data_IF_734517679580
#
_entry.id   IF_734517679580
#
_cell.length_a   1.000
_cell.length_b   1.000
_cell.length_c   1.000
_cell.angle_alpha   90.00
_cell.angle_beta   90.00
_cell.angle_gamma   90.00
#
_symmetry.space_group_name_H-M   'P 1'
#
loop_
_entity.id
_entity.type
_entity.pdbx_description
1 polymer ?
#
# COMPACT_ATOMS: atom_id res chain seq x y z
N UNK A 1 -7.33 -37.96 -27.31
CA UNK A 1 -7.04 -36.27 -27.58
C UNK A 1 -7.52 -35.77 -26.11
N UNK A 2 -6.60 -34.87 -25.92
CA UNK A 2 -6.39 -33.82 -24.61
C UNK A 2 -8.00 -33.24 -25.08
N UNK A 3 -8.15 -32.32 -23.47
CA UNK A 3 -9.48 -31.17 -24.18
C UNK A 3 -8.80 -29.87 -25.03
N UNK A 4 -9.42 -29.35 -26.12
CA UNK A 4 -9.06 -28.75 -27.13
C UNK A 4 -8.76 -27.42 -26.49
N UNK A 5 -7.79 -26.38 -27.22
CA UNK A 5 -7.05 -25.61 -25.77
C UNK A 5 -8.25 -24.01 -26.04
N UNK A 6 -9.10 -24.16 -24.79
CA UNK A 6 -10.02 -23.03 -25.09
C UNK A 6 -9.71 -21.61 -24.95
N UNK A 7 -9.67 -20.84 -26.08
CA UNK A 7 -9.40 -19.50 -26.03
C UNK A 7 -9.82 -18.49 -24.77
N UNK A 8 -9.25 -17.62 -24.64
CA UNK A 8 -9.50 -17.04 -23.15
C UNK A 8 -8.93 -15.23 -24.02
N UNK A 9 -10.12 -14.37 -23.39
CA UNK A 9 -9.63 -13.04 -23.96
C UNK A 9 -8.22 -12.71 -23.55
N UNK A 10 -8.11 -12.60 -21.94
CA UNK A 10 -6.97 -12.44 -21.26
C UNK A 10 -5.90 -14.08 -20.69
N UNK A 11 -4.77 -14.08 -20.96
CA UNK A 11 -3.78 -14.94 -19.83
C UNK A 11 -3.04 -13.85 -19.14
N UNK A 12 -2.95 -14.00 -17.98
CA UNK A 12 -2.00 -13.70 -16.61
C UNK A 12 -1.30 -14.29 -16.31
N UNK A 13 -0.16 -14.08 -16.30
CA UNK A 13 1.65 -14.92 -15.82
C UNK A 13 1.57 -14.17 -14.54
N UNK A 14 1.76 -15.07 -13.36
CA UNK A 14 1.63 -14.24 -11.95
C UNK A 14 0.70 -13.89 -11.47
N UNK A 15 0.50 -14.74 -10.31
CA UNK A 15 -0.20 -14.44 -9.25
C UNK A 15 0.48 -13.66 -8.01
N UNK A 16 1.12 -13.03 -8.25
CA UNK A 16 1.50 -11.17 -7.44
C UNK A 16 0.10 -10.69 -7.36
N UNK A 17 0.17 -9.44 -6.35
CA UNK A 17 -0.45 -8.35 -6.11
C UNK A 17 -0.76 -7.89 -7.72
N UNK A 18 -0.17 -7.52 -8.16
CA UNK A 18 -0.54 -6.87 -9.82
C UNK A 18 -1.15 -7.79 -10.57
N UNK A 19 -0.85 -9.04 -10.71
CA UNK A 19 -1.62 -10.31 -11.60
C UNK A 19 -3.09 -10.65 -11.02
N UNK A 20 -3.09 -10.77 -9.45
CA UNK A 20 -4.43 -11.16 -9.28
C UNK A 20 -5.10 -9.85 -9.40
N UNK A 21 -4.41 -8.38 -9.07
CA UNK A 21 -5.48 -7.05 -9.14
C UNK A 21 -5.85 -6.91 -10.76
N UNK A 22 -5.18 -7.46 -11.44
CA UNK A 22 -5.24 -7.22 -13.11
C UNK A 22 -6.53 -8.15 -13.41
N UNK A 23 -6.41 -9.63 -12.88
CA UNK A 23 -7.61 -10.81 -13.24
C UNK A 23 -8.42 -10.47 -13.02
N UNK A 24 -8.99 -9.56 -11.81
CA UNK A 24 -9.59 -9.15 -10.99
C UNK A 24 -10.69 -8.18 -11.76
N UNK A 25 -10.01 -7.37 -12.08
CA UNK A 25 -10.42 -6.04 -13.05
C UNK A 25 -10.94 -6.60 -14.26
N UNK A 26 -10.04 -7.34 -14.71
CA UNK A 26 -10.45 -7.62 -16.23
C UNK A 26 -11.62 -8.97 -16.05
N UNK A 27 -11.80 -9.45 -15.32
CA UNK A 27 -12.72 -10.46 -15.12
C UNK A 27 -14.35 -9.33 -14.79
N UNK A 28 -13.95 -8.84 -14.11
CA UNK A 28 -15.25 -7.47 -13.19
C UNK A 28 -16.04 -6.97 -14.56
N UNK A 29 -14.90 -6.85 -15.95
CA UNK A 29 -15.13 -6.11 -16.94
C UNK A 29 -16.27 -7.35 -17.68
N UNK A 30 -15.97 -8.56 -17.43
CA UNK A 30 -16.76 -9.75 -18.55
C UNK A 30 -15.78 -10.34 -19.40
N UNK A 31 -14.48 -10.38 -19.23
CA UNK A 31 -13.63 -10.63 -19.84
C UNK A 31 -13.56 -12.19 -19.37
N UNK A 32 -13.18 -13.39 -20.66
CA UNK A 32 -12.38 -14.57 -20.12
C UNK A 32 -11.05 -14.28 -19.83
N UNK A 33 -11.00 -15.05 -18.35
CA UNK A 33 -9.34 -14.62 -17.85
C UNK A 33 -9.15 -15.39 -17.69
N UNK A 34 -7.95 -16.37 -17.62
CA UNK A 34 -7.19 -17.38 -16.65
C UNK A 34 -5.88 -16.41 -16.01
N UNK A 35 -5.53 -17.04 -14.85
CA UNK A 35 -4.50 -16.33 -13.86
C UNK A 35 -3.38 -17.66 -13.96
N UNK A 36 -2.54 -17.44 -14.03
CA UNK A 36 -1.66 -18.86 -14.06
C UNK A 36 -0.23 -17.94 -12.84
N UNK A 37 -0.19 -18.94 -11.72
CA UNK A 37 1.19 -18.92 -11.20
C UNK A 37 1.54 -20.17 -10.76
N UNK A 38 2.96 -20.11 -10.63
CA UNK A 38 4.06 -21.11 -11.05
C UNK A 38 3.93 -21.84 -9.52
N UNK A 39 3.91 -21.00 -8.53
CA UNK A 39 4.29 -21.50 -6.88
C UNK A 39 2.59 -21.19 -6.64
N UNK A 40 2.34 -20.49 -5.26
CA UNK A 40 1.27 -19.75 -4.43
C UNK A 40 1.41 -18.59 -4.62
N UNK A 41 0.15 -18.50 -4.14
CA UNK A 41 -0.69 -16.59 -4.63
C UNK A 41 0.33 -16.27 -3.35
N UNK A 42 0.75 -15.30 -4.15
CA UNK A 42 1.35 -14.03 -3.25
C UNK A 42 3.13 -14.52 -2.92
N UNK A 43 3.45 -15.64 -3.21
CA UNK A 43 4.95 -16.10 -2.84
C UNK A 43 5.90 -15.58 -3.16
N UNK A 44 6.57 -14.46 -4.55
CA UNK A 44 6.81 -13.56 -4.46
C UNK A 44 7.05 -12.35 -3.63
N UNK A 45 7.75 -11.47 -4.55
CA UNK A 45 7.40 -10.04 -4.01
C UNK A 45 6.54 -9.48 -3.21
N UNK A 46 5.34 -9.88 -2.99
CA UNK A 46 3.83 -9.64 -2.32
C UNK A 46 3.67 -10.00 -0.97
N UNK A 47 4.42 -11.19 -0.76
CA UNK A 47 4.19 -11.12 0.56
C UNK A 47 5.60 -11.13 1.48
N UNK A 48 6.38 -10.24 0.66
CA UNK A 48 8.04 -9.88 1.28
C UNK A 48 8.26 -8.24 1.39
N UNK A 49 6.73 -7.64 1.48
CA UNK A 49 6.70 -5.92 1.50
C UNK A 49 7.36 -5.50 2.94
N UNK A 50 7.35 -4.34 2.85
CA UNK A 50 7.49 -3.56 4.26
C UNK A 50 5.82 -3.52 4.89
N UNK A 51 4.83 -3.80 4.27
CA UNK A 51 3.36 -4.34 4.41
C UNK A 51 2.43 -3.15 4.98
N UNK A 52 3.63 -2.06 4.14
CA UNK A 52 2.65 -0.28 4.05
C UNK A 52 1.75 -0.40 2.98
N UNK A 53 0.77 0.41 2.77
CA UNK A 53 -0.14 1.24 2.07
C UNK A 53 0.57 2.64 2.09
N UNK A 54 1.47 3.05 1.65
CA UNK A 54 2.04 4.03 1.91
C UNK A 54 2.09 5.42 0.94
N UNK A 55 2.03 6.73 0.64
CA UNK A 55 2.13 7.34 -0.07
C UNK A 55 3.50 7.97 -0.30
N UNK A 56 4.82 6.92 0.23
CA UNK A 56 6.16 7.39 -0.22
C UNK A 56 6.43 8.96 0.26
N UNK A 57 6.64 9.00 1.60
CA UNK A 57 7.41 10.38 2.22
C UNK A 57 8.46 11.17 1.37
N UNK A 58 9.63 9.97 1.79
CA UNK A 58 10.88 10.80 1.09
C UNK A 58 10.84 10.82 -0.21
N UNK A 59 9.76 10.04 -1.39
CA UNK A 59 9.62 10.99 -2.75
C UNK A 59 9.79 12.20 -3.11
N UNK A 60 8.80 12.93 -1.92
CA UNK A 60 8.75 14.06 -2.12
C UNK A 60 10.26 15.27 -2.06
N UNK A 61 11.26 14.61 -1.95
CA UNK A 61 12.47 15.26 -1.87
C UNK A 61 13.18 14.93 -3.71
N UNK A 62 12.74 13.91 -4.13
CA UNK A 62 12.78 13.88 -5.59
C UNK A 62 11.71 14.45 -6.90
N UNK A 63 10.70 15.23 -6.08
CA UNK A 63 9.92 16.25 -6.73
C UNK A 63 9.15 15.45 -7.42
N UNK A 64 8.49 13.62 -7.08
CA UNK A 64 7.52 12.61 -7.99
C UNK A 64 6.15 13.07 -7.21
N UNK A 65 5.61 14.07 -7.45
CA UNK A 65 4.52 14.56 -6.94
C UNK A 65 3.67 13.69 -7.34
N UNK A 66 2.81 13.52 -8.43
CA UNK A 66 2.47 12.61 -9.21
C UNK A 66 2.42 11.21 -8.63
N UNK A 67 3.53 10.48 -8.08
CA UNK A 67 3.03 9.16 -7.68
C UNK A 67 2.77 9.49 -6.33
N UNK A 68 3.41 9.97 -5.17
CA UNK A 68 3.16 10.70 -4.08
C UNK A 68 1.64 11.03 -3.85
N UNK A 69 0.86 11.86 -4.94
CA UNK A 69 -0.36 12.22 -4.71
C UNK A 69 -1.17 11.10 -5.14
N UNK A 70 -0.83 10.23 -6.73
CA UNK A 70 -1.77 9.10 -6.63
C UNK A 70 -1.94 7.82 -5.24
N UNK A 71 -0.38 7.30 -4.61
CA UNK A 71 -0.45 6.52 -3.83
C UNK A 71 -1.10 7.29 -2.51
N UNK A 72 -1.54 8.54 -2.17
CA UNK A 72 -2.10 8.73 -0.60
C UNK A 72 -3.13 8.88 -1.41
N UNK A 73 -4.20 9.23 -2.44
CA UNK A 73 -5.17 8.72 -2.73
C UNK A 73 -5.55 7.57 -2.94
N UNK A 74 -4.94 6.20 -3.64
CA UNK A 74 -5.37 4.75 -3.47
C UNK A 74 -5.06 4.47 -2.41
N UNK A 75 -4.48 4.81 -0.87
CA UNK A 75 -4.64 4.43 0.24
C UNK A 75 -6.21 4.60 0.99
N UNK A 76 -6.75 5.70 0.81
CA UNK A 76 -8.19 5.89 1.45
C UNK A 76 -9.07 4.69 0.11
N UNK A 77 -8.41 4.63 -1.08
CA UNK A 77 -9.74 3.96 -1.93
C UNK A 77 -9.29 2.48 -1.31
N UNK A 78 -8.08 1.95 -1.18
CA UNK A 78 -7.75 0.58 -0.31
C UNK A 78 -8.01 0.25 1.11
N UNK A 79 -8.18 1.52 1.61
CA UNK A 79 -8.63 1.80 3.27
C UNK A 79 -10.30 1.09 3.49
N UNK A 80 -10.80 1.75 2.15
CA UNK A 80 -11.75 1.86 1.95
C UNK A 80 -12.76 0.12 1.73
N UNK A 81 -11.86 -0.13 0.79
CA UNK A 81 -12.36 -1.23 -0.24
C UNK A 81 -11.99 -2.90 0.68
N UNK A 82 -11.20 -2.81 1.82
CA UNK A 82 -10.68 -3.89 2.25
C UNK A 82 -10.36 -3.29 3.84
N UNK A 83 -10.92 -2.74 4.46
CA UNK A 83 -10.65 -2.54 5.93
C UNK A 83 -10.24 -3.65 7.09
N UNK A 84 -10.77 -4.99 6.42
CA UNK A 84 -10.72 -6.00 7.33
C UNK A 84 -8.85 -6.50 7.04
N UNK A 85 -8.55 -5.90 6.28
CA UNK A 85 -7.09 -6.25 6.09
C UNK A 85 -5.94 -5.00 6.46
N UNK A 86 -6.42 -3.98 6.35
CA UNK A 86 -6.14 -2.65 5.66
C UNK A 86 -6.20 -1.65 6.89
N UNK A 87 -5.28 -1.54 7.79
CA UNK A 87 -5.95 -0.57 9.10
C UNK A 87 -5.12 0.55 9.04
N UNK A 88 -5.22 1.35 9.80
CA UNK A 88 -4.46 3.45 10.04
C UNK A 88 -3.38 2.75 10.87
N UNK A 89 -2.07 3.24 10.55
CA UNK A 89 -1.26 3.56 11.66
C UNK A 89 -0.20 4.36 11.85
N UNK A 90 0.21 4.82 12.71
CA UNK A 90 1.17 6.33 13.07
C UNK A 90 2.11 5.90 12.52
N UNK A 91 3.37 6.71 12.15
CA UNK A 91 4.23 6.77 12.21
C UNK A 91 5.23 8.02 12.68
N UNK A 92 6.19 7.74 13.89
CA UNK A 92 6.81 8.96 14.27
C UNK A 92 8.13 8.80 13.86
N UNK A 93 8.19 9.96 13.48
CA UNK A 93 9.56 10.65 12.67
C UNK A 93 10.24 11.40 13.65
N UNK A 94 11.21 10.59 14.44
CA UNK A 94 12.20 11.60 15.51
C UNK A 94 13.32 13.03 14.95
N UNK A 95 13.40 13.83 15.46
CA UNK A 95 13.88 14.77 14.34
C UNK A 95 15.29 14.83 14.45
N UNK A 96 16.05 14.87 13.57
CA UNK A 96 17.66 15.51 13.63
C UNK A 96 17.92 16.53 12.53
N UNK A 97 17.99 17.65 13.18
CA UNK A 97 18.86 18.39 12.62
C UNK A 97 20.14 18.44 11.42
N UNK A 98 20.73 17.18 12.07
CA UNK A 98 21.68 16.96 11.21
C UNK A 98 21.10 16.78 9.58
N UNK A 99 20.37 15.43 9.34
CA UNK A 99 19.93 15.19 8.40
C UNK A 99 18.92 16.38 7.84
N UNK A 100 18.06 16.62 8.48
CA UNK A 100 17.00 17.88 7.58
C UNK A 100 16.53 18.83 8.26
N UNK A 101 16.82 20.02 8.13
CA UNK A 101 15.84 20.84 9.12
C UNK A 101 14.51 20.58 9.38
N UNK A 102 13.95 21.63 10.59
CA UNK A 102 12.82 20.70 10.95
C UNK A 102 11.60 21.18 10.03
N UNK A 103 11.66 22.60 10.03
CA UNK A 103 10.50 23.57 9.01
C UNK A 103 10.50 22.84 7.28
N UNK A 104 11.75 21.88 6.86
CA UNK A 104 11.36 21.49 5.46
C UNK A 104 10.88 20.05 5.85
N UNK A 105 10.81 19.25 7.01
CA UNK A 105 10.04 18.18 7.50
C UNK A 105 8.77 18.63 7.22
N UNK A 106 8.05 19.54 8.29
CA UNK A 106 7.42 20.24 8.51
C UNK A 106 6.37 20.62 7.27
N UNK A 107 7.12 21.20 6.33
CA UNK A 107 6.64 21.49 4.75
C UNK A 107 6.07 20.54 4.23
N UNK A 108 7.12 18.98 3.88
CA UNK A 108 6.92 17.79 3.12
C UNK A 108 5.50 17.30 3.96
N UNK A 109 5.57 16.90 5.70
CA UNK A 109 4.03 16.62 5.60
C UNK A 109 3.25 17.22 5.74
N UNK A 110 2.80 18.67 5.26
CA UNK A 110 2.05 19.73 5.12
C UNK A 110 1.77 19.04 3.40
N UNK A 111 2.49 19.05 2.51
CA UNK A 111 2.16 18.31 1.37
C UNK A 111 1.33 17.06 1.57
N UNK A 112 2.07 16.07 2.12
CA UNK A 112 1.65 14.79 2.13
C UNK A 112 0.13 14.37 3.36
N UNK A 113 0.00 15.71 3.85
CA UNK A 113 -1.91 15.83 4.36
C UNK A 113 -2.43 16.01 3.45
N UNK A 114 -2.09 16.93 2.40
CA UNK A 114 -2.69 17.55 1.33
C UNK A 114 -2.78 17.36 -0.11
N UNK A 115 -1.88 16.61 -0.50
CA UNK A 115 -2.17 15.92 -2.03
C UNK A 115 -2.81 15.21 -2.25
N UNK A 116 -3.29 14.22 -1.08
CA UNK A 116 -3.94 12.88 -1.51
C UNK A 116 -5.86 13.42 -1.30
N UNK A 117 -5.94 14.37 -0.74
CA UNK A 117 -6.72 14.81 0.02
C UNK A 117 -7.63 13.85 0.72
N UNK A 118 -6.81 13.57 2.06
CA UNK A 118 -7.06 12.78 3.48
C UNK A 118 -8.64 13.23 3.85
N UNK A 119 -9.03 11.89 4.20
CA UNK A 119 -10.39 11.82 4.55
C UNK A 119 -10.60 11.15 6.50
N UNK A 120 -10.05 10.21 6.18
CA UNK A 120 -10.22 9.20 7.57
C UNK A 120 -9.18 9.29 8.53
N UNK A 121 -8.11 9.56 7.82
CA UNK A 121 -7.02 9.57 8.28
C UNK A 121 -6.27 10.25 9.19
N UNK A 122 -5.96 10.41 10.53
CA UNK A 122 -5.58 11.83 11.46
C UNK A 122 -4.33 12.73 11.12
N UNK A 123 -4.43 13.76 10.38
CA UNK A 123 -2.82 14.80 10.49
C UNK A 123 -1.55 14.64 11.28
N UNK A 124 -0.85 15.33 10.38
CA UNK A 124 0.39 15.13 11.17
C UNK A 124 0.23 16.20 12.66
N UNK A 125 1.05 15.67 13.08
CA UNK A 125 1.23 16.19 14.73
C UNK A 125 2.99 16.49 14.57
N UNK A 126 3.38 17.43 15.66
CA UNK A 126 4.42 17.71 16.15
C UNK A 126 4.41 17.12 17.76
N UNK A 127 5.44 16.37 17.75
CA UNK A 127 5.77 15.73 19.23
C UNK A 127 6.86 16.32 19.83
N UNK A 128 6.49 16.23 20.96
CA UNK A 128 7.49 16.59 22.24
C UNK A 128 8.06 15.18 22.81
N UNK A 129 9.31 14.87 22.16
CA UNK A 129 9.54 13.45 22.46
C UNK A 129 9.95 13.11 23.95
N UNK A 130 10.24 14.39 25.07
CA UNK A 130 10.38 14.31 26.31
C UNK A 130 9.62 14.26 27.00
N UNK A 131 8.24 14.28 26.37
CA UNK A 131 6.74 14.20 26.95
C UNK A 131 5.81 13.69 26.27
N UNK A 132 5.89 13.25 25.61
CA UNK A 132 5.12 12.41 24.58
C UNK A 132 5.29 10.75 24.94
N UNK A 133 4.28 10.24 25.00
CA UNK A 133 4.10 8.52 25.68
C UNK A 133 5.21 8.08 23.72
N UNK A 134 5.22 8.62 22.73
CA UNK A 134 5.57 8.18 21.43
C UNK A 134 7.46 8.46 21.51
N UNK A 135 7.57 9.01 22.58
CA UNK A 135 8.88 9.03 22.72
C UNK A 135 9.59 8.61 23.87
N UNK A 136 9.10 7.47 24.47
CA UNK A 136 9.48 6.66 25.80
C UNK A 136 10.44 5.60 24.88
N UNK A 137 10.49 4.96 23.88
CA UNK A 137 11.18 3.98 23.00
C UNK A 137 12.36 4.62 22.45
N UNK A 138 12.00 5.88 22.48
CA UNK A 138 13.55 6.18 21.75
C UNK A 138 14.40 6.78 22.27
N UNK A 139 16.04 7.17 22.28
CA UNK A 139 16.92 7.46 22.69
C UNK A 139 16.59 9.22 23.08
N UNK A 140 16.99 9.35 24.09
CA UNK A 140 17.11 10.75 24.98
C UNK A 140 17.26 12.44 24.12
N UNK A 141 18.46 11.93 22.92
CA UNK A 141 19.22 12.27 22.10
C UNK A 141 17.94 13.10 21.55
N UNK A 142 16.85 12.42 20.93
CA UNK A 142 15.75 12.65 19.95
C UNK A 142 14.29 13.76 21.07
N UNK A 143 14.69 15.00 21.26
CA UNK A 143 13.80 15.72 22.15
C UNK A 143 12.25 16.39 21.00
N UNK A 144 12.37 16.12 19.77
CA UNK A 144 11.39 16.67 18.73
C UNK A 144 11.41 14.94 17.79
N UNK A 145 9.84 15.46 17.62
CA UNK A 145 9.66 14.55 16.58
C UNK A 145 8.32 15.04 15.93
N UNK A 146 7.88 14.01 14.53
CA UNK A 146 6.67 14.12 14.01
C UNK A 146 6.20 12.85 13.69
N UNK A 147 4.68 13.16 13.69
CA UNK A 147 3.79 12.14 13.52
C UNK A 147 2.85 12.13 12.64
N UNK A 148 2.79 11.37 11.75
CA UNK A 148 2.16 11.45 10.56
C UNK A 148 1.15 9.89 10.05
N UNK A 149 0.13 10.03 9.65
CA UNK A 149 -0.66 8.75 9.13
C UNK A 149 -0.37 8.20 7.80
N UNK A 150 -0.49 7.07 7.89
CA UNK A 150 -0.19 5.82 6.76
C UNK A 150 -1.03 4.59 6.85
N UNK A 151 -0.88 3.21 5.84
CA UNK A 151 -1.85 2.31 6.29
C UNK A 151 -0.72 1.23 6.56
N UNK A 152 -1.09 0.10 7.66
CA UNK A 152 -0.43 -0.88 7.55
C UNK A 152 -1.75 -1.97 6.75
N UNK A 153 -0.92 -3.38 5.98
CA UNK A 153 -1.91 -4.14 4.91
C UNK A 153 -1.32 -5.74 5.18
N UNK A 154 -1.85 -6.61 5.76
CA UNK A 154 -1.47 -7.72 5.09
C UNK A 154 -1.49 -8.56 3.77
N UNK A 155 -0.21 -8.37 2.77
CA UNK A 155 0.03 -7.92 1.68
C UNK A 155 -0.47 -9.25 0.97
N UNK A 156 -0.04 -10.80 1.85
CA UNK A 156 -0.20 -11.96 1.36
C UNK A 156 -1.92 -12.08 1.13
N UNK A 157 -2.68 -11.71 2.06
CA UNK A 157 -4.14 -11.43 2.24
C UNK A 157 -4.44 -10.85 0.89
N UNK A 158 -4.18 -9.46 0.18
CA UNK A 158 -4.58 -9.00 -0.27
C UNK A 158 -4.36 -9.29 -1.85
N UNK A 159 -3.37 -9.97 -1.92
CA UNK A 159 -3.49 -11.13 -3.42
C UNK A 159 -4.21 -11.97 -3.19
N UNK A 160 -4.51 -12.91 -2.14
CA UNK A 160 -5.42 -13.67 -2.36
C UNK A 160 -7.03 -13.14 -2.11
N UNK A 161 -7.64 -12.15 -1.46
CA UNK A 161 -8.36 -11.34 -1.67
C UNK A 161 -9.01 -11.13 -3.28
N UNK A 162 -7.76 -10.47 -4.13
CA UNK A 162 -7.81 -10.00 -5.48
C UNK A 162 -8.22 -11.30 -6.22
N UNK A 163 -7.56 -12.64 -5.91
CA UNK A 163 -7.32 -13.85 -6.84
C UNK A 163 -8.94 -14.33 -6.40
N UNK A 164 -9.31 -14.53 -5.07
CA UNK A 164 -10.61 -14.73 -4.74
C UNK A 164 -11.77 -14.21 -5.30
N UNK A 165 -11.57 -12.76 -5.25
CA UNK A 165 -12.46 -11.43 -6.34
C UNK A 165 -12.09 -11.47 -7.69
N UNK A 166 -11.47 -12.16 -7.94
CA UNK A 166 -11.43 -12.53 -10.16
C UNK A 166 -12.22 -14.11 -9.92
N UNK A 167 -11.77 -15.56 -9.66
CA UNK A 167 -12.47 -16.15 -9.34
C UNK A 167 -13.92 -16.06 -9.36
N UNK A 168 -14.15 -15.45 -8.11
CA UNK A 168 -15.84 -15.31 -8.06
C UNK A 168 -16.78 -14.56 -9.35
N UNK A 169 -15.88 -13.72 -9.84
CA UNK A 169 -16.56 -12.92 -11.92
C UNK A 169 -16.38 -13.73 -12.69
N UNK A 170 -15.58 -15.47 -12.54
CA UNK A 170 -15.72 -15.96 -13.65
C UNK A 170 -14.32 -16.40 -14.13
N UNK A 171 -13.08 -15.72 -13.37
CA UNK A 171 -11.77 -15.81 -13.82
C UNK A 171 -11.54 -17.40 -13.53
N UNK A 172 -10.58 -18.55 -14.08
CA UNK A 172 -9.86 -19.26 -14.17
C UNK A 172 -8.36 -19.17 -13.43
N UNK A 173 -8.34 -19.46 -12.06
CA UNK A 173 -7.35 -19.11 -11.04
C UNK A 173 -6.37 -20.47 -11.12
N UNK A 174 -5.04 -20.85 -11.43
CA UNK A 174 -4.26 -22.29 -11.59
C UNK A 174 -3.45 -21.30 -10.70
N UNK A 175 -2.90 -22.82 -9.90
CA UNK A 175 -1.59 -22.35 -9.16
C UNK A 175 -1.30 -23.83 -9.08
N UNK A 176 -0.11 -23.82 -8.90
CA UNK A 176 0.93 -25.44 -9.16
C UNK A 176 0.69 -26.05 -10.44
#
# INVERSE_FOLDING_TARGET
MGPEPKMVDLFVIGGGINGAGIARDAAGRGLSVVLCEKDDLAEGTSSRSGKLVHGGLRYLEYCEFRLVREALIEREVLLKAAPHIIWPMRFVLPHSPQDRPAWLVRLGLFLYDHLGGRKRLPGTRTLDLERDPEGTPLLDQYTRGFEYSDCWVDDARLVVLNAVGAAERGAEVLTR
#
